data_IF_782597476330
#
_entry.id   IF_782597476330
#
_cell.length_a   1.000
_cell.length_b   1.000
_cell.length_c   1.000
_cell.angle_alpha   90.00
_cell.angle_beta   90.00
_cell.angle_gamma   90.00
#
_symmetry.space_group_name_H-M   'P 1'
#
loop_
_entity.id
_entity.type
_entity.pdbx_description
1 polymer ?
#
# COMPACT_ATOMS: atom_id res chain seq x y z
N UNK A 1 28.24 -6.76 -20.19
CA UNK A 1 26.59 -5.99 -19.24
C UNK A 1 26.02 -6.76 -19.36
N UNK A 2 25.66 -7.43 -18.48
CA UNK A 2 24.56 -8.28 -17.71
C UNK A 2 23.36 -7.25 -16.89
N UNK A 3 22.13 -7.66 -17.68
CA UNK A 3 21.17 -7.10 -17.20
C UNK A 3 20.89 -7.41 -15.76
N UNK A 4 20.97 -6.36 -15.11
CA UNK A 4 20.97 -6.66 -13.70
C UNK A 4 19.21 -6.38 -13.96
N UNK A 5 18.32 -7.32 -13.38
CA UNK A 5 17.04 -7.28 -13.37
C UNK A 5 16.53 -6.75 -11.92
N UNK A 6 16.17 -5.75 -12.15
CA UNK A 6 16.08 -4.61 -10.56
C UNK A 6 14.92 -5.85 -9.90
N UNK A 7 15.41 -6.02 -8.69
CA UNK A 7 15.45 -6.99 -7.52
C UNK A 7 13.53 -6.65 -7.35
N UNK A 8 13.51 -4.95 -7.16
CA UNK A 8 11.64 -4.57 -6.82
C UNK A 8 10.64 -5.07 -7.70
N UNK A 9 10.84 -5.38 -9.22
CA UNK A 9 10.15 -6.54 -10.47
C UNK A 9 9.21 -7.44 -9.60
N UNK A 10 9.56 -7.70 -8.43
CA UNK A 10 9.06 -9.32 -8.43
C UNK A 10 7.42 -9.33 -7.79
N UNK A 11 7.20 -8.46 -7.34
CA UNK A 11 5.93 -8.42 -6.55
C UNK A 11 4.64 -7.24 -7.56
N UNK A 12 3.14 -8.08 -7.58
CA UNK A 12 2.26 -7.35 -7.79
C UNK A 12 1.31 -8.32 -6.98
N UNK A 13 0.19 -7.23 -7.47
CA UNK A 13 -1.33 -8.04 -6.88
C UNK A 13 -2.35 -7.57 -8.49
N UNK A 14 -3.43 -8.88 -8.08
CA UNK A 14 -4.26 -9.29 -9.25
C UNK A 14 -5.47 -9.21 -8.65
N UNK A 15 -6.65 -8.05 -9.14
CA UNK A 15 -7.98 -8.17 -8.57
C UNK A 15 -8.77 -8.36 -9.85
N UNK A 16 -9.82 -9.71 -9.77
CA UNK A 16 -10.76 -10.05 -10.39
C UNK A 16 -12.34 -9.58 -9.86
N UNK A 17 -12.90 -9.13 -10.86
CA UNK A 17 -14.20 -8.74 -10.11
C UNK A 17 -15.04 -9.63 -11.10
N UNK A 18 -15.97 -10.03 -10.42
CA UNK A 18 -17.01 -11.09 -10.76
C UNK A 18 -18.36 -10.90 -10.14
N UNK A 19 -18.98 -9.96 -11.38
CA UNK A 19 -20.26 -9.58 -10.84
C UNK A 19 -21.35 -9.94 -11.33
N UNK A 20 -23.05 -10.00 -10.84
CA UNK A 20 -23.60 -10.68 -11.27
C UNK A 20 -24.92 -9.81 -11.97
N UNK A 21 -25.57 -10.31 -12.83
CA UNK A 21 -26.13 -9.97 -14.03
C UNK A 21 -26.63 -8.94 -13.39
N UNK A 22 -27.53 -8.01 -13.82
CA UNK A 22 -26.86 -7.12 -15.07
C UNK A 22 -25.69 -6.28 -15.23
N UNK A 23 -24.39 -6.32 -14.08
CA UNK A 23 -23.33 -5.23 -14.51
C UNK A 23 -21.99 -6.71 -14.87
N UNK A 24 -22.80 -7.83 -15.16
CA UNK A 24 -21.51 -8.56 -15.64
C UNK A 24 -20.82 -8.15 -16.80
N UNK A 25 -19.66 -7.54 -16.37
CA UNK A 25 -17.93 -7.15 -16.59
C UNK A 25 -16.95 -7.70 -15.96
N UNK A 26 -16.33 -8.99 -16.60
CA UNK A 26 -14.92 -9.82 -15.77
C UNK A 26 -14.36 -8.58 -15.99
N UNK A 27 -13.90 -7.67 -15.02
CA UNK A 27 -12.70 -6.46 -15.19
C UNK A 27 -11.45 -6.92 -13.88
N UNK A 28 -10.50 -7.42 -14.88
CA UNK A 28 -9.52 -7.55 -14.31
C UNK A 28 -8.33 -6.78 -14.75
N UNK A 29 -7.27 -6.89 -12.91
CA UNK A 29 -6.61 -5.25 -13.31
C UNK A 29 -5.70 -5.82 -12.51
N UNK A 30 -4.15 -5.19 -13.12
CA UNK A 30 -2.94 -5.86 -12.28
C UNK A 30 -2.47 -4.41 -11.88
N UNK A 31 -1.95 -4.65 -10.50
CA UNK A 31 -1.32 -3.52 -9.46
C UNK A 31 0.12 -3.99 -9.42
N UNK A 32 1.43 -3.17 -10.03
CA UNK A 32 2.67 -3.30 -9.55
C UNK A 32 3.51 -2.29 -9.67
N UNK A 33 5.26 -2.40 -9.76
CA UNK A 33 5.57 -1.37 -9.89
C UNK A 33 5.39 -0.31 -11.02
N UNK A 34 4.79 -0.39 -11.79
CA UNK A 34 4.45 0.78 -12.62
C UNK A 34 3.16 1.42 -12.74
N UNK A 35 2.07 0.73 -11.97
CA UNK A 35 1.33 2.12 -11.23
C UNK A 35 0.83 1.83 -9.61
N UNK A 36 1.68 1.53 -8.91
CA UNK A 36 1.13 2.07 -7.74
C UNK A 36 3.04 2.29 -6.62
N UNK A 37 2.45 3.48 -5.68
CA UNK A 37 3.36 4.00 -5.32
C UNK A 37 3.33 2.75 -3.79
N UNK A 38 5.27 2.41 -3.67
CA UNK A 38 5.51 1.76 -2.42
C UNK A 38 5.18 2.56 -1.21
N UNK A 39 4.37 1.45 -0.02
CA UNK A 39 3.70 2.27 1.24
C UNK A 39 5.16 2.74 1.80
N UNK A 40 4.49 3.92 2.45
CA UNK A 40 5.31 4.86 3.37
C UNK A 40 5.44 3.81 5.02
N UNK A 41 6.21 2.70 5.31
CA UNK A 41 6.16 2.02 6.64
C UNK A 41 7.33 2.80 7.67
N UNK A 42 6.27 3.09 8.64
CA UNK A 42 7.42 3.42 10.01
C UNK A 42 7.88 4.86 10.20
N UNK A 43 7.53 5.80 9.47
CA UNK A 43 7.74 7.25 10.24
C UNK A 43 7.59 7.36 11.48
N UNK A 44 8.49 7.30 12.37
CA UNK A 44 7.83 7.53 13.99
C UNK A 44 8.85 8.72 13.82
N UNK A 45 8.30 9.81 14.04
CA UNK A 45 8.93 11.54 13.89
C UNK A 45 9.67 11.79 15.35
N UNK A 46 9.79 11.18 16.27
CA UNK A 46 10.25 11.58 17.41
C UNK A 46 11.51 10.64 18.46
N UNK A 47 12.12 10.72 17.93
CA UNK A 47 13.65 10.19 19.20
C UNK A 47 13.96 11.72 19.88
N UNK A 48 13.67 11.59 20.84
CA UNK A 48 13.85 12.84 21.89
C UNK A 48 14.70 12.47 23.23
N UNK A 49 16.13 13.44 23.00
CA UNK A 49 16.89 12.89 23.81
C UNK A 49 16.31 13.17 25.54
N UNK A 50 15.73 12.76 26.20
CA UNK A 50 15.66 12.33 27.41
C UNK A 50 16.30 13.02 28.61
N UNK A 51 16.04 13.49 29.69
CA UNK A 51 16.70 14.00 31.24
C UNK A 51 17.01 12.90 32.09
N UNK A 52 18.20 13.43 33.03
CA UNK A 52 18.36 12.52 34.08
C UNK A 52 17.10 12.30 34.78
N UNK A 53 16.31 11.13 34.85
CA UNK A 53 15.70 10.96 36.02
C UNK A 53 14.05 10.68 35.10
N UNK A 54 14.30 10.88 33.89
CA UNK A 54 12.93 10.39 33.35
C UNK A 54 13.37 8.90 32.37
N UNK A 55 12.13 8.64 33.04
CA UNK A 55 11.77 6.93 33.01
C UNK A 55 10.69 6.54 31.73
N UNK A 56 10.61 7.50 30.51
CA UNK A 56 9.79 7.19 29.19
C UNK A 56 10.69 6.56 28.09
N UNK A 57 10.01 6.18 27.35
CA UNK A 57 10.87 5.61 26.04
C UNK A 57 11.28 6.68 25.16
N UNK A 58 12.59 6.64 25.15
CA UNK A 58 13.35 7.89 24.46
C UNK A 58 13.20 7.86 22.62
N UNK A 59 12.96 6.57 21.93
CA UNK A 59 12.88 6.09 20.97
C UNK A 59 14.57 5.89 20.43
N UNK A 60 15.76 6.06 21.49
CA UNK A 60 16.94 5.84 21.42
C UNK A 60 17.34 4.52 22.18
N UNK A 61 18.60 3.77 21.39
CA UNK A 61 18.75 2.42 22.09
C UNK A 61 19.73 2.96 22.68
N UNK A 62 20.39 1.83 23.83
CA UNK A 62 21.26 2.47 24.31
C UNK A 62 22.67 2.36 23.64
N UNK A 63 22.97 1.94 22.28
CA UNK A 63 24.22 2.42 21.29
C UNK A 63 23.96 3.52 20.22
N UNK A 64 23.02 3.85 20.68
CA UNK A 64 23.10 5.24 19.97
C UNK A 64 21.44 5.39 19.23
N UNK A 65 20.87 6.37 18.16
CA UNK A 65 20.03 6.86 17.50
C UNK A 65 19.63 5.29 16.50
N UNK A 66 18.44 5.06 16.71
CA UNK A 66 17.79 3.49 15.95
C UNK A 66 18.76 3.81 14.47
N UNK A 67 18.80 2.52 13.95
CA UNK A 67 18.93 2.47 12.43
C UNK A 67 18.04 3.09 11.72
N UNK A 68 18.26 4.15 10.79
CA UNK A 68 17.49 4.69 9.68
C UNK A 68 16.72 3.34 9.24
N UNK A 69 15.01 3.72 9.05
CA UNK A 69 14.31 2.53 8.86
C UNK A 69 14.21 2.28 7.42
N UNK A 70 14.76 1.19 7.01
CA UNK A 70 14.30 0.77 5.67
C UNK A 70 13.06 1.05 5.10
N UNK A 71 13.43 1.92 4.27
CA UNK A 71 12.22 2.59 3.21
C UNK A 71 12.17 2.22 1.89
N UNK A 72 10.73 1.23 2.03
CA UNK A 72 10.72 0.73 0.45
C UNK A 72 10.88 -0.83 0.49
N UNK A 73 11.09 -1.45 -0.76
CA UNK A 73 11.09 -2.87 -0.86
C UNK A 73 9.78 -3.52 -1.38
N UNK A 74 10.31 -5.08 -1.64
CA UNK A 74 9.12 -5.61 -2.39
C UNK A 74 7.49 -5.45 -1.45
N UNK A 75 7.74 -5.45 -0.29
CA UNK A 75 6.58 -5.76 0.69
C UNK A 75 6.04 -4.03 1.13
N UNK A 76 7.03 -3.22 1.09
CA UNK A 76 6.03 -1.57 1.08
C UNK A 76 5.60 -1.91 -0.30
N UNK A 77 6.34 -2.38 -1.57
CA UNK A 77 5.66 -2.74 -3.04
C UNK A 77 4.04 -2.80 -2.62
N UNK A 78 4.42 -4.85 -2.35
CA UNK A 78 2.88 -5.12 -2.04
C UNK A 78 1.52 -4.53 -1.31
N UNK A 79 2.06 -3.64 -0.31
CA UNK A 79 1.05 -2.90 0.90
C UNK A 79 0.58 -2.10 -0.25
N UNK A 80 1.24 -1.10 -0.77
CA UNK A 80 0.91 -0.33 -1.74
C UNK A 80 -0.05 -0.46 -2.97
N UNK A 81 0.27 -1.95 -3.40
CA UNK A 81 -0.31 -2.63 -4.93
C UNK A 81 -1.54 -2.76 -4.17
N UNK A 82 -1.67 -3.78 -2.67
CA UNK A 82 -2.96 -3.81 -2.19
C UNK A 82 -3.71 -2.67 -2.18
N UNK A 83 -3.22 -1.51 -1.26
CA UNK A 83 -3.67 -1.10 -1.18
C UNK A 83 -4.83 -0.10 -2.75
N UNK A 84 -3.86 -0.07 -3.59
CA UNK A 84 -4.49 0.49 -5.02
C UNK A 84 -5.60 -0.81 -5.50
N UNK A 85 -5.71 -1.63 -5.33
CA UNK A 85 -6.61 -2.70 -5.27
C UNK A 85 -7.91 -2.88 -5.01
N UNK A 86 -7.97 -2.25 -3.59
CA UNK A 86 -8.60 -1.69 -2.40
C UNK A 86 -9.83 -0.21 -3.43
N UNK A 87 -9.20 0.52 -3.63
CA UNK A 87 -9.56 1.67 -4.16
C UNK A 87 -9.55 1.29 -5.47
N UNK A 88 -10.05 0.48 -6.33
CA UNK A 88 -10.31 0.17 -7.45
C UNK A 88 -11.73 -0.11 -7.57
N UNK A 89 -11.78 -1.59 -6.18
CA UNK A 89 -12.61 -1.97 -5.82
C UNK A 89 -13.54 -1.07 -5.04
N UNK A 90 -13.75 -0.47 -4.74
CA UNK A 90 -14.60 0.51 -3.85
C UNK A 90 -15.06 1.76 -4.86
N UNK A 91 -14.06 2.40 -6.01
CA UNK A 91 -14.66 3.20 -7.08
C UNK A 91 -15.60 2.00 -8.07
N UNK A 92 -15.41 1.41 -7.91
CA UNK A 92 -16.50 0.34 -9.21
C UNK A 92 -17.42 -0.24 -8.58
N UNK A 93 -17.66 -0.45 -7.01
CA UNK A 93 -18.82 -0.48 -6.26
C UNK A 93 -19.17 0.81 -6.27
N UNK A 94 -18.83 1.86 -6.04
CA UNK A 94 -19.53 3.21 -6.21
C UNK A 94 -20.27 3.47 -7.22
N UNK A 95 -19.68 3.44 -8.65
CA UNK A 95 -19.71 3.39 -10.04
C UNK A 95 -21.26 2.54 -9.96
N UNK A 96 -21.18 1.44 -9.59
CA UNK A 96 -22.57 0.28 -9.70
C UNK A 96 -23.85 1.38 -9.00
N UNK A 97 -23.65 1.20 -7.77
CA UNK A 97 -24.42 1.66 -6.90
C UNK A 97 -25.26 3.34 -7.28
N UNK A 98 -24.20 4.07 -8.03
CA UNK A 98 -24.99 5.48 -8.41
C UNK A 98 -25.93 4.86 -9.90
N UNK A 99 -25.32 4.05 -10.65
CA UNK A 99 -26.17 4.05 -11.92
C UNK A 99 -27.71 3.12 -11.52
N UNK A 100 -27.44 1.99 -10.43
CA UNK A 100 -28.48 1.67 -9.73
C UNK A 100 -29.68 2.66 -9.42
N UNK A 101 -29.20 3.82 -8.17
CA UNK A 101 -30.02 4.87 -7.95
C UNK A 101 -30.46 5.54 -9.19
N UNK A 102 -29.73 5.46 -10.35
CA UNK A 102 -30.01 6.92 -11.62
C UNK A 102 -31.11 5.91 -11.93
N UNK A 103 -31.32 5.01 -12.18
CA UNK A 103 -32.29 3.63 -12.59
C UNK A 103 -33.32 3.44 -12.09
N UNK A 104 -33.24 3.63 -11.12
CA UNK A 104 -34.61 3.49 -9.91
C UNK A 104 -35.56 4.94 -9.61
N UNK A 105 -35.56 6.05 -10.44
CA UNK A 105 -36.51 7.33 -10.53
C UNK A 105 -37.23 6.86 -11.64
#
# INVERSE_FOLDING_TARGET
PMNEANPHSAVSVQAQFTLPSPHQSPDEQKFDASNCKEAVLGKVDTSKKLEPGDFSYSGMHDQGPLPTMKEGGPYALLIGCVDEAQKSSNELLTSIIQDEKATKK
#
